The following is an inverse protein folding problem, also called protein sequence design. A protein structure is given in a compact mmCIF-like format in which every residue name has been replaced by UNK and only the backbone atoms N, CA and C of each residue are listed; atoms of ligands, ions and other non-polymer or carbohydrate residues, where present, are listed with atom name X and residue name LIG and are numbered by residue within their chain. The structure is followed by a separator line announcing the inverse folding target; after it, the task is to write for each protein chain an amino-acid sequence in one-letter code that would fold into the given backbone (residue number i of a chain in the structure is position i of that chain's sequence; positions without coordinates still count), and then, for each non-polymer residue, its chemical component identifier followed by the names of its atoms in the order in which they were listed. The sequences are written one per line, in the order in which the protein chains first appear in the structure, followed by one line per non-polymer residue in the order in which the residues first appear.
data_IF_730865971807
#
_entry.id   IF_730865971807
#
_cell.length_a   1.000
_cell.length_b   1.000
_cell.length_c   1.000
_cell.angle_alpha   90.00
_cell.angle_beta   90.00
_cell.angle_gamma   90.00
#
_symmetry.space_group_name_H-M   'P 1'
#
loop_
_entity.id
_entity.type
_entity.pdbx_description
1 polymer ?
#
# COMPACT_ATOMS: atom_id res chain seq x y z
N UNK A 1 -1.49 9.16 -0.07
CA UNK A 1 -0.87 9.35 0.84
C UNK A 1 -0.52 8.68 2.14
N UNK A 2 0.20 8.10 2.95
CA UNK A 2 -0.19 7.82 4.56
C UNK A 2 0.93 8.33 5.14
N UNK A 3 0.48 8.67 6.85
CA UNK A 3 1.45 9.13 7.57
C UNK A 3 2.45 9.99 6.81
N UNK A 4 1.59 11.08 6.32
CA UNK A 4 2.36 12.36 5.98
C UNK A 4 3.46 12.13 4.61
N UNK A 5 3.36 10.71 4.19
CA UNK A 5 4.14 10.67 3.01
C UNK A 5 3.87 10.16 2.21
N UNK A 6 4.42 10.51 0.57
CA UNK A 6 3.52 10.25 -0.33
C UNK A 6 3.88 8.77 -1.34
N UNK A 7 2.76 8.02 -1.36
CA UNK A 7 3.28 6.19 -0.83
C UNK A 7 2.67 5.45 -2.34
N UNK A 8 2.33 6.70 -3.21
CA UNK A 8 1.46 6.37 -4.67
C UNK A 8 1.29 7.46 -5.53
N UNK A 9 1.45 7.69 -6.37
CA UNK A 9 1.13 8.77 -7.35
C UNK A 9 0.90 8.06 -9.03
N UNK A 10 -0.79 7.82 -9.29
CA UNK A 10 -1.07 7.72 -10.19
C UNK A 10 -1.89 8.28 -11.02
N UNK A 11 -2.08 7.88 -12.18
CA UNK A 11 -3.43 8.64 -12.83
C UNK A 11 -4.31 7.74 -12.61
N UNK A 12 -5.94 8.69 -12.53
CA UNK A 12 -7.21 7.74 -12.21
C UNK A 12 -7.43 6.62 -13.27
N UNK A 13 -7.05 6.36 -14.27
CA UNK A 13 -7.75 5.48 -15.15
C UNK A 13 -6.88 4.23 -14.52
N UNK A 14 -5.58 4.26 -14.61
CA UNK A 14 -4.45 3.07 -13.66
C UNK A 14 -4.74 2.72 -12.90
N UNK A 15 -5.32 3.55 -11.83
CA UNK A 15 -5.28 3.54 -10.54
C UNK A 15 -6.69 3.00 -10.09
N UNK A 16 -7.74 3.24 -10.50
CA UNK A 16 -8.94 2.91 -10.39
C UNK A 16 -9.22 1.54 -11.76
N UNK A 17 -8.96 1.60 -12.71
CA UNK A 17 -8.62 0.45 -13.39
C UNK A 17 -7.20 -1.03 -13.50
N UNK A 18 -7.19 -1.32 -14.32
CA UNK A 18 -6.31 -2.36 -14.44
C UNK A 18 -5.11 -1.91 -14.78
N UNK A 19 -3.83 -1.74 -14.19
CA UNK A 19 -3.60 -3.00 -13.13
C UNK A 19 -3.88 -2.26 -11.78
N UNK A 20 -4.87 -1.30 -11.02
CA UNK A 20 -4.95 -0.89 -10.15
C UNK A 20 -3.71 -0.45 -9.25
N UNK A 21 -3.72 -0.14 -7.81
CA UNK A 21 -3.16 0.69 -7.38
C UNK A 21 -1.99 -0.35 -7.11
N UNK A 22 -0.67 -0.26 -7.16
CA UNK A 22 0.64 -0.75 -6.91
C UNK A 22 1.18 -0.81 -5.34
N UNK A 23 0.97 0.54 -4.63
CA UNK A 23 1.08 0.20 -3.03
C UNK A 23 -0.18 -0.33 -2.23
N UNK A 24 0.29 -1.53 -1.38
CA UNK A 24 -0.42 -2.25 -0.44
C UNK A 24 -1.54 -1.57 0.11
N UNK A 25 -0.87 -0.17 0.71
CA UNK A 25 -2.14 0.39 1.35
C UNK A 25 -3.04 1.01 0.49
N UNK A 26 -2.55 1.47 -0.41
CA UNK A 26 -3.98 1.77 -1.62
C UNK A 26 -4.61 0.74 -1.91
N UNK A 27 -4.34 -0.69 -2.31
CA UNK A 27 -4.94 -1.47 -2.73
C UNK A 27 -6.28 -1.87 -1.73
N UNK A 28 -5.53 -1.96 -0.49
CA UNK A 28 -6.47 -1.92 0.75
C UNK A 28 -7.42 -1.23 0.95
N UNK A 29 -7.23 0.23 0.76
CA UNK A 29 -7.92 1.22 0.72
C UNK A 29 -9.39 1.15 -0.63
N UNK A 30 -9.31 0.51 -1.63
CA UNK A 30 -9.83 0.17 -2.58
C UNK A 30 -11.19 -1.01 -2.13
N UNK A 31 -10.22 -1.73 -1.72
CA UNK A 31 -10.93 -3.23 -1.01
C UNK A 31 -11.83 -2.65 0.53
N UNK A 32 -11.41 -1.88 0.64
CA UNK A 32 -12.36 -1.59 2.08
C UNK A 32 -13.68 -0.35 1.53
N UNK A 33 -13.69 -0.26 0.32
CA UNK A 33 -14.48 0.40 -0.06
C UNK A 33 -16.26 -0.17 -0.27
N UNK A 34 -17.22 0.54 0.03
CA UNK A 34 -18.39 -0.85 0.18
C UNK A 34 -19.32 -1.19 -1.14
N UNK A 35 -18.23 -0.62 -2.34
CA UNK A 35 -18.73 -1.23 -3.47
C UNK A 35 -17.82 -2.13 -4.09
N UNK A 36 -16.82 -2.97 -3.24
CA UNK A 36 -16.35 -3.98 -3.53
C UNK A 36 -16.23 -4.72 -2.26
N UNK A 37 -15.25 -5.84 -1.71
CA UNK A 37 -15.38 -6.41 -0.69
C UNK A 37 -15.79 -6.15 0.97
N UNK A 38 -15.82 -4.85 0.87
CA UNK A 38 -15.58 -4.14 1.85
C UNK A 38 -14.76 -4.62 3.17
N UNK A 39 -13.60 -5.19 2.83
CA UNK A 39 -12.41 -6.11 3.71
C UNK A 39 -11.88 -4.37 3.99
N UNK A 40 -11.60 -4.79 5.65
CA UNK A 40 -11.22 -3.58 6.67
C UNK A 40 -9.34 -3.72 6.37
N UNK A 41 -8.57 -3.17 6.64
CA UNK A 41 -7.29 -3.11 6.66
C UNK A 41 -6.82 -3.07 8.07
N UNK A 42 -6.54 -4.43 8.30
CA UNK A 42 -6.11 -4.84 9.76
C UNK A 42 -4.99 -4.15 10.49
N UNK A 43 -5.74 -3.80 11.41
CA UNK A 43 -4.47 -2.57 12.84
C UNK A 43 -4.68 -1.36 12.98
N UNK A 44 -3.89 -0.96 13.77
CA UNK A 44 -4.37 0.83 13.47
C UNK A 44 -3.24 1.50 12.95
N UNK A 45 -3.38 2.63 12.18
CA UNK A 45 -2.29 3.87 11.72
C UNK A 45 -1.48 3.53 12.73
N UNK A 46 -0.09 3.96 12.44
CA UNK A 46 1.06 4.71 13.20
C UNK A 46 0.54 5.87 14.05
N UNK A 47 0.69 6.60 15.51
CA UNK A 47 1.10 7.33 15.86
C UNK A 47 1.73 8.34 14.98
N UNK A 48 1.47 9.58 14.51
CA UNK A 48 2.33 10.58 13.51
C UNK A 48 3.74 11.46 14.27
N UNK A 49 3.56 11.05 15.90
CA UNK A 49 4.51 11.69 16.97
C UNK A 49 5.77 10.92 17.08
N UNK A 50 5.25 9.39 16.24
CA UNK A 50 6.09 7.92 16.76
C UNK A 50 6.49 7.30 15.59
N UNK A 51 6.74 7.87 14.07
CA UNK A 51 6.21 7.34 13.30
C UNK A 51 7.41 6.13 12.88
N UNK A 52 7.47 5.25 12.59
CA UNK A 52 8.70 4.31 12.64
C UNK A 52 9.91 4.63 11.49
N UNK A 53 10.83 4.93 11.27
CA UNK A 53 12.14 4.88 10.35
C UNK A 53 12.04 4.63 8.69
N UNK A 54 11.12 2.93 8.78
CA UNK A 54 11.27 2.43 7.76
C UNK A 54 9.70 2.74 6.84
N UNK A 55 9.67 1.78 6.80
CA UNK A 55 7.94 1.90 5.60
C UNK A 55 6.65 2.32 6.68
N UNK A 56 6.17 3.38 6.91
CA UNK A 56 4.72 3.69 7.94
C UNK A 56 4.28 2.52 7.98
N UNK A 57 4.22 2.03 6.57
CA UNK A 57 2.86 0.86 6.43
C UNK A 57 3.20 -0.57 7.08
N UNK A 58 4.38 -1.03 7.13
CA UNK A 58 5.02 -2.19 7.33
C UNK A 58 4.17 -3.00 8.06
N UNK A 59 4.03 -2.54 9.40
CA UNK A 59 3.21 -3.28 10.69
C UNK A 59 1.58 -3.53 10.19
N UNK A 60 1.07 -3.33 8.84
CA UNK A 60 -0.20 -3.65 8.54
C UNK A 60 0.33 -4.12 7.22
N UNK A 61 0.77 -4.22 6.44
CA UNK A 61 1.38 -4.21 5.01
C UNK A 61 1.44 -6.45 4.99
N UNK A 62 0.50 -6.87 4.78
CA UNK A 62 0.81 -8.30 4.09
C UNK A 62 2.15 -8.65 3.36
N UNK A 63 2.86 -7.75 2.91
CA UNK A 63 4.10 -7.88 1.82
C UNK A 63 5.37 -7.14 2.55
N UNK A 64 4.73 -6.75 3.82
CA UNK A 64 6.66 -6.69 4.45
C UNK A 64 7.57 -7.23 4.80
N UNK A 65 8.87 -7.10 4.32
CA UNK A 65 9.69 -7.80 4.66
C UNK A 65 10.89 -7.15 5.78
N UNK A 66 11.69 -7.80 5.51
CA UNK A 66 13.28 -6.83 6.33
C UNK A 66 13.39 -5.42 5.66
N UNK A 67 13.34 -5.56 4.25
CA UNK A 67 14.25 -4.19 3.92
C UNK A 67 12.90 -2.75 4.15
N UNK A 68 11.22 -3.52 4.58
CA UNK A 68 10.41 -2.58 4.93
C UNK A 68 11.13 -1.92 6.23
N UNK A 69 11.79 -2.33 6.90
CA UNK A 69 12.81 -1.58 8.29
C UNK A 69 13.09 -0.13 7.98
N UNK A 70 14.16 -0.38 5.82
CA UNK A 70 14.18 1.13 6.07
C UNK A 70 12.82 1.64 4.41
N UNK A 71 12.84 3.13 4.88
CA UNK A 71 12.28 4.07 3.94
C UNK A 71 12.26 3.77 2.77
N UNK A 72 11.20 3.48 1.36
CA UNK A 72 11.28 3.06 0.10
C UNK A 72 11.50 4.70 -0.02
N UNK A 73 12.28 4.58 -1.38
CA UNK A 73 11.87 5.54 -2.06
C UNK A 73 10.95 6.19 -3.22
N UNK A 74 10.38 6.70 -3.33
CA UNK A 74 9.49 7.42 -4.56
C UNK A 74 9.89 6.55 -5.68
N UNK A 75 9.79 5.90 -6.68
CA UNK A 75 10.49 5.30 -7.99
C UNK A 75 8.86 5.12 -8.81
N UNK A 76 9.39 5.49 -9.98
CA UNK A 76 7.88 5.01 -10.80
C UNK A 76 6.71 5.69 -10.27
N UNK A 77 6.79 6.49 -9.37
CA UNK A 77 5.01 7.24 -8.78
C UNK A 77 4.37 6.09 -7.33
N UNK A 78 5.49 5.21 -7.02
CA UNK A 78 5.67 4.21 -5.41
C UNK A 78 6.66 4.85 -5.13
N UNK A 79 6.16 4.81 -3.66
CA UNK A 79 6.96 4.43 -2.84
C UNK A 79 6.58 2.80 -1.54
N UNK A 80 7.42 2.13 -2.57
CA UNK A 80 7.50 0.97 -1.84
C UNK A 80 8.43 0.09 -2.60
N UNK A 81 8.88 -0.78 -1.51
CA UNK A 81 9.80 -2.00 -1.68
C UNK A 81 9.04 -3.37 -2.78
N UNK A 82 7.65 -3.47 -2.52
CA UNK A 82 7.24 -4.93 -2.84
C UNK A 82 5.86 -4.40 -3.66
N UNK A 83 6.00 -3.35 -4.14
CA UNK A 83 4.97 -2.59 -5.38
C UNK A 83 4.20 -4.30 -6.08
N UNK A 84 2.69 -4.45 -5.99
CA UNK A 84 1.90 -5.04 -6.72
C UNK A 84 2.54 -4.83 -8.01
N UNK A 85 2.80 -5.83 -8.60
CA UNK A 85 2.76 -6.11 -10.39
C UNK A 85 1.15 -6.83 -10.73
N UNK A 86 1.04 -6.52 -12.57
CA UNK A 86 -0.05 -6.77 -12.69
C UNK A 86 -0.12 -8.48 -13.06
N UNK A 87 0.76 -9.34 -12.73
CA UNK A 87 0.83 -10.99 -12.53
C UNK A 87 1.19 -11.48 -11.23
N UNK A 88 0.49 -11.96 -10.59
CA UNK A 88 0.18 -12.97 -9.66
C UNK A 88 -0.39 -12.52 -8.20
N UNK A 89 -1.60 -12.22 -8.58
CA UNK A 89 -2.37 -12.31 -7.41
C UNK A 89 -3.38 -13.75 -8.19
N UNK A 90 -2.89 -15.18 -7.82
CA UNK A 90 -3.57 -16.05 -8.02
C UNK A 90 -4.50 -15.58 -6.53
N UNK A 91 -5.42 -16.38 -6.26
CA UNK A 91 -6.77 -16.68 -5.17
C UNK A 91 -6.38 -17.15 -4.29
N UNK A 92 -6.44 -16.54 -3.24
CA UNK A 92 -5.88 -16.64 -1.69
C UNK A 92 -7.12 -17.57 -1.29
N UNK A 93 -7.06 -19.05 -1.20
CA UNK A 93 -7.66 -20.44 -0.79
C UNK A 93 -8.26 -19.68 0.43
#
# INVERSE_FOLDING_TARGET
MYASRIVELADASGFFGSPGPRHPYARGLLGALPEREFTPIPGMPPELGALPVGCAFAARCDRATGICGTRPALADGVACHHPATVELEAPRA
#
